data_IF_580157692284
#
_entry.id   IF_580157692284
#
_cell.length_a   1.000
_cell.length_b   1.000
_cell.length_c   1.000
_cell.angle_alpha   90.00
_cell.angle_beta   90.00
_cell.angle_gamma   90.00
#
_symmetry.space_group_name_H-M   'P 1'
#
loop_
_entity.id
_entity.type
_entity.pdbx_description
1 polymer ?
#
# COMPACT_ATOMS: atom_id res chain seq x y z
N UNK A 1 23.50 -0.79 -5.17
CA UNK A 1 23.34 0.83 -4.55
C UNK A 1 21.66 1.06 -4.84
N UNK A 2 21.64 1.24 -6.52
CA UNK A 2 20.24 2.03 -7.16
C UNK A 2 18.97 1.40 -6.46
N UNK A 3 19.28 0.27 -6.25
CA UNK A 3 17.83 -0.55 -5.40
C UNK A 3 17.31 0.24 -3.94
N UNK A 4 18.54 0.41 -3.52
CA UNK A 4 18.32 1.14 -1.79
C UNK A 4 17.87 2.11 -1.91
N UNK A 5 18.03 3.32 -3.10
CA UNK A 5 17.69 4.28 -3.47
C UNK A 5 16.13 4.36 -3.70
N UNK A 6 15.39 3.44 -4.23
CA UNK A 6 13.95 3.31 -5.14
C UNK A 6 13.67 3.06 -3.86
N UNK A 7 14.27 2.10 -3.06
CA UNK A 7 13.59 1.14 -1.78
C UNK A 7 13.34 2.70 -0.71
N UNK A 8 14.44 3.62 -0.34
CA UNK A 8 13.84 4.40 0.33
C UNK A 8 12.50 5.49 -0.38
N UNK A 9 12.65 5.75 -1.56
CA UNK A 9 12.58 6.76 -2.15
C UNK A 9 10.67 6.16 -2.20
N UNK A 10 10.78 5.04 -2.28
CA UNK A 10 8.98 4.07 -2.43
C UNK A 10 8.72 4.29 -0.66
N UNK A 11 9.34 4.15 0.17
CA UNK A 11 9.06 4.24 1.59
C UNK A 11 8.60 5.44 1.54
N UNK A 12 9.29 6.42 1.66
CA UNK A 12 8.43 8.14 1.96
C UNK A 12 7.66 8.42 1.06
N UNK A 13 7.28 8.16 -0.27
CA UNK A 13 6.32 8.00 -1.16
C UNK A 13 4.71 7.99 -0.64
N UNK A 14 5.06 6.38 0.25
CA UNK A 14 3.80 5.42 0.83
C UNK A 14 3.41 6.68 2.04
N UNK A 15 4.34 6.88 2.81
CA UNK A 15 4.15 7.84 4.05
C UNK A 15 2.91 9.34 3.29
N UNK A 16 3.91 9.64 2.32
CA UNK A 16 3.37 11.01 1.91
C UNK A 16 2.11 10.78 0.94
N UNK A 17 1.50 10.17 0.43
CA UNK A 17 0.95 9.09 0.17
C UNK A 17 -0.67 9.35 1.08
N UNK A 18 -0.22 8.54 1.87
CA UNK A 18 -1.05 8.41 3.04
C UNK A 18 -1.43 9.52 3.82
N UNK A 19 -0.72 10.82 3.87
CA UNK A 19 -0.71 11.51 4.74
C UNK A 19 -1.83 12.45 3.84
N UNK A 20 -1.72 12.52 2.68
CA UNK A 20 -2.42 13.48 1.64
C UNK A 20 -3.65 12.81 1.40
N UNK A 21 -4.08 11.86 0.88
CA UNK A 21 -5.20 11.10 1.70
C UNK A 21 -5.98 10.98 2.94
N UNK A 22 -5.41 11.21 3.80
CA UNK A 22 -6.07 11.22 5.03
C UNK A 22 -6.73 12.72 5.40
N UNK A 23 -5.33 13.43 4.92
CA UNK A 23 -6.14 14.98 4.81
C UNK A 23 -7.17 15.04 3.64
N UNK A 24 -6.98 15.00 2.68
CA UNK A 24 -8.43 14.79 1.56
C UNK A 24 -9.46 14.35 2.20
N UNK A 25 -9.34 13.14 3.14
CA UNK A 25 -10.22 12.01 3.72
C UNK A 25 -11.29 13.04 5.00
N UNK A 26 -10.51 13.89 5.24
CA UNK A 26 -10.78 14.66 6.94
C UNK A 26 -11.67 15.92 5.99
N UNK A 27 -11.59 16.57 4.84
CA UNK A 27 -11.80 17.66 4.20
C UNK A 27 -13.51 17.25 3.50
N UNK A 28 -13.16 15.50 2.84
CA UNK A 28 -14.35 15.51 1.77
C UNK A 28 -15.07 14.05 2.44
N UNK A 29 -14.35 13.60 3.05
CA UNK A 29 -14.59 11.95 3.61
C UNK A 29 -14.49 11.09 3.04
N UNK A 30 -14.43 9.98 3.56
CA UNK A 30 -13.39 8.71 3.12
C UNK A 30 -14.06 8.32 1.50
N UNK A 31 -15.22 8.03 1.41
CA UNK A 31 -15.85 7.68 0.48
C UNK A 31 -15.39 8.47 -1.00
N UNK A 32 -15.43 10.07 -1.03
CA UNK A 32 -14.89 11.01 -1.38
C UNK A 32 -13.43 10.90 -2.05
N UNK A 33 -12.70 11.30 -1.02
CA UNK A 33 -11.16 10.36 -1.08
C UNK A 33 -10.57 9.32 -1.35
N UNK A 34 -11.24 8.00 -1.60
CA UNK A 34 -11.37 7.50 -2.08
C UNK A 34 -11.53 7.08 -3.64
N UNK A 35 -12.40 7.35 -4.05
CA UNK A 35 -12.74 8.46 -5.46
C UNK A 35 -12.20 8.70 -6.04
N UNK A 36 -11.49 10.22 -5.55
CA UNK A 36 -10.77 11.07 -5.95
C UNK A 36 -9.16 10.33 -6.00
N UNK A 37 -8.95 9.58 -4.96
CA UNK A 37 -7.74 8.87 -4.95
C UNK A 37 -7.32 8.11 -6.46
N UNK A 38 -8.18 6.95 -6.93
CA UNK A 38 -8.92 6.11 -8.19
C UNK A 38 -8.88 6.67 -9.35
N UNK A 39 -9.57 7.81 -9.11
CA UNK A 39 -9.71 8.99 -10.66
C UNK A 39 -8.40 9.24 -11.01
N UNK A 40 -7.91 9.88 -9.62
CA UNK A 40 -6.47 10.96 -10.18
C UNK A 40 -5.03 9.80 -10.88
N UNK A 41 -5.47 8.83 -10.12
CA UNK A 41 -4.51 7.15 -10.75
C UNK A 41 -5.14 6.74 -12.17
N UNK A 42 -5.99 6.07 -12.57
CA UNK A 42 -6.57 6.16 -13.64
C UNK A 42 -5.92 7.43 -14.97
N UNK A 43 -6.19 8.50 -14.13
CA UNK A 43 -5.70 9.33 -15.41
C UNK A 43 -4.45 9.69 -15.25
N UNK A 44 -3.18 9.59 -14.48
CA UNK A 44 -2.12 9.22 -14.13
C UNK A 44 -1.63 7.99 -15.08
N UNK A 45 -2.59 6.92 -15.28
CA UNK A 45 -2.26 5.48 -16.26
C UNK A 45 -2.29 5.69 -17.28
N UNK A 46 -3.95 6.50 -17.67
CA UNK A 46 -3.51 6.50 -19.23
C UNK A 46 -2.94 7.76 -19.88
N UNK A 47 -2.69 8.79 -19.07
CA UNK A 47 -1.63 9.97 -19.56
C UNK A 47 -0.06 9.15 -19.80
N UNK A 48 0.00 8.11 -18.72
CA UNK A 48 1.60 7.79 -19.09
C UNK A 48 1.48 6.69 -20.03
N UNK A 49 0.58 5.77 -20.16
CA UNK A 49 0.48 5.17 -21.22
C UNK A 49 0.09 5.85 -22.30
N UNK A 50 -0.16 6.76 -22.97
CA UNK A 50 -0.46 7.46 -24.05
C UNK A 50 0.98 8.19 -24.69
N UNK A 51 1.53 8.19 -23.39
CA UNK A 51 3.28 8.90 -23.78
C UNK A 51 4.06 7.82 -24.28
N UNK A 52 4.10 6.73 -23.79
CA UNK A 52 4.73 5.07 -23.92
C UNK A 52 4.14 5.08 -25.64
N UNK A 53 3.20 4.90 -25.80
CA UNK A 53 2.87 4.99 -27.10
C UNK A 53 3.33 6.17 -28.06
N UNK A 54 3.36 6.87 -28.01
CA UNK A 54 4.38 8.05 -28.38
C UNK A 54 5.67 8.22 -28.85
N UNK A 55 6.26 7.63 -27.67
CA UNK A 55 7.63 7.42 -27.32
C UNK A 55 7.67 5.94 -27.88
N UNK A 56 6.92 5.15 -29.07
CA UNK A 56 7.10 3.97 -29.43
C UNK A 56 7.41 2.76 -28.40
N UNK A 57 7.91 2.74 -27.20
CA UNK A 57 8.39 1.96 -26.43
C UNK A 57 7.25 0.61 -26.46
N UNK A 58 5.85 0.86 -26.44
CA UNK A 58 4.96 -0.01 -26.24
C UNK A 58 4.41 0.08 -27.12
N UNK A 59 4.14 -1.53 -28.15
CA UNK A 59 2.56 -1.67 -29.06
C UNK A 59 1.35 -2.34 -28.03
N UNK A 60 0.49 -1.95 -27.97
CA UNK A 60 -0.62 -2.37 -27.44
C UNK A 60 -1.69 -3.39 -27.83
N UNK A 61 -1.37 -4.30 -27.84
CA UNK A 61 -2.13 -5.85 -28.05
C UNK A 61 -3.18 -5.87 -26.96
N UNK A 62 -4.06 -5.63 -27.40
CA UNK A 62 -5.93 -6.02 -26.02
C UNK A 62 -5.72 -7.17 -27.08
N UNK A 63 -5.38 -8.44 -26.46
CA UNK A 63 -6.04 -9.70 -26.68
C UNK A 63 -6.94 -9.70 -25.14
N UNK A 64 -8.46 -9.85 -25.52
CA UNK A 64 -9.16 -9.41 -24.72
C UNK A 64 -9.46 -11.57 -24.13
N UNK A 65 -8.99 -12.24 -25.39
CA UNK A 65 -9.02 -13.90 -25.00
C UNK A 65 -8.76 -14.40 -24.32
N UNK A 66 -7.52 -13.75 -23.73
CA UNK A 66 -6.95 -14.43 -22.35
C UNK A 66 -7.45 -13.72 -21.01
N UNK A 67 -7.75 -12.98 -21.03
CA UNK A 67 -7.92 -12.38 -19.78
C UNK A 67 -8.81 -12.80 -18.35
N UNK A 68 -8.02 -13.55 -17.44
CA UNK A 68 -8.53 -14.39 -16.42
C UNK A 68 -9.78 -13.46 -15.65
N UNK A 69 -10.90 -13.44 -14.88
CA UNK A 69 -11.81 -13.17 -14.78
C UNK A 69 -10.96 -12.74 -13.11
N UNK A 70 -9.97 -13.18 -12.77
CA UNK A 70 -9.45 -13.13 -11.55
C UNK A 70 -8.60 -11.74 -11.58
N UNK A 71 -8.31 -11.38 -12.73
CA UNK A 71 -7.38 -10.08 -13.02
C UNK A 71 -8.19 -9.00 -11.97
N UNK A 72 -9.72 -8.92 -12.53
CA UNK A 72 -10.39 -7.57 -12.10
C UNK A 72 -10.61 -7.94 -10.82
N UNK A 73 -10.36 -8.62 -10.18
CA UNK A 73 -10.53 -9.01 -8.24
C UNK A 73 -9.48 -7.89 -7.72
N UNK A 74 -8.51 -7.39 -8.09
CA UNK A 74 -7.76 -6.72 -7.54
C UNK A 74 -8.12 -5.44 -7.43
N UNK A 75 -8.78 -4.47 -8.80
CA UNK A 75 -9.61 -3.43 -8.69
C UNK A 75 -10.71 -3.51 -7.58
N UNK A 76 -11.11 -4.27 -7.05
CA UNK A 76 -12.21 -4.60 -6.07
C UNK A 76 -11.56 -4.78 -4.51
N UNK A 77 -10.81 -5.28 -4.74
CA UNK A 77 -9.92 -5.20 -3.29
C UNK A 77 -9.07 -4.35 -2.96
N UNK A 78 -8.36 -3.60 -4.25
CA UNK A 78 -7.78 -2.26 -4.03
C UNK A 78 -8.77 -0.86 -3.62
N UNK A 79 -10.22 -1.28 -4.04
CA UNK A 79 -10.87 -0.21 -3.39
C UNK A 79 -11.59 -0.30 -2.02
N UNK A 80 -11.72 -1.41 -1.45
CA UNK A 80 -11.97 -2.08 -0.35
C UNK A 80 -10.58 -1.31 0.36
N UNK A 81 -9.44 -1.66 0.39
CA UNK A 81 -8.17 -1.58 0.60
C UNK A 81 -7.98 0.06 1.23
N UNK A 82 -8.08 1.00 0.31
CA UNK A 82 -8.00 2.47 -0.12
C UNK A 82 -8.90 2.79 0.71
N UNK A 83 -10.72 2.54 0.99
CA UNK A 83 -11.04 3.22 1.13
C UNK A 83 -11.56 2.72 3.09
N UNK A 84 -11.23 1.76 3.68
CA UNK A 84 -10.54 1.10 4.95
C UNK A 84 -9.51 2.19 5.34
N UNK A 85 -8.53 2.15 4.75
CA UNK A 85 -7.15 3.41 5.07
C UNK A 85 -7.82 4.65 5.11
N UNK A 86 -8.57 5.27 4.39
CA UNK A 86 -8.87 6.40 3.89
C UNK A 86 -10.21 6.65 5.52
N UNK A 87 -10.43 5.60 6.15
CA UNK A 87 -11.62 5.94 7.03
C UNK A 87 -10.38 6.16 8.38
N UNK A 88 -9.48 4.64 8.43
CA UNK A 88 -8.65 5.21 9.76
C UNK A 88 -7.28 5.94 9.33
N UNK A 89 -7.27 6.28 8.18
CA UNK A 89 -5.70 7.61 8.39
C UNK A 89 -6.11 9.12 9.32
N UNK A 90 -7.48 9.22 9.10
CA UNK A 90 -7.77 10.61 9.51
C UNK A 90 -7.92 10.29 11.51
N UNK A 91 -7.72 9.29 11.92
CA UNK A 91 -7.58 8.77 12.94
C UNK A 91 -6.76 8.69 13.91
N UNK A 92 -5.35 8.22 12.95
CA UNK A 92 -3.88 7.63 13.53
C UNK A 92 -3.11 7.99 12.83
N UNK A 93 -2.21 8.42 13.41
CA UNK A 93 -0.70 8.91 12.52
C UNK A 93 -0.15 8.32 11.61
N UNK A 94 0.05 8.87 10.43
CA UNK A 94 0.80 7.77 9.18
C UNK A 94 2.04 7.01 9.43
N UNK A 95 2.37 7.66 10.48
CA UNK A 95 3.80 6.94 11.09
C UNK A 95 3.56 5.42 11.52
N UNK A 96 2.32 5.49 12.59
CA UNK A 96 1.62 4.64 13.02
C UNK A 96 0.97 3.39 12.32
N UNK A 97 0.13 4.37 11.42
CA UNK A 97 -0.28 3.32 10.07
C UNK A 97 0.20 2.69 9.46
N UNK A 98 1.76 3.53 8.81
CA UNK A 98 3.03 2.66 8.43
C UNK A 98 3.34 1.30 8.90
N UNK A 99 3.70 1.42 10.04
CA UNK A 99 3.97 0.45 10.38
C UNK A 99 3.43 -0.34 11.08
N UNK A 100 1.83 -0.24 11.57
CA UNK A 100 0.89 -1.67 11.72
C UNK A 100 0.69 -2.34 10.25
N UNK A 101 0.63 -1.74 9.76
CA UNK A 101 0.52 -1.99 8.05
C UNK A 101 1.81 -2.88 7.33
N UNK A 102 3.23 -2.59 7.92
CA UNK A 102 4.35 -3.75 7.81
C UNK A 102 4.19 -5.25 8.68
N UNK A 103 3.96 -4.51 10.12
CA UNK A 103 3.84 -6.46 11.05
C UNK A 103 2.31 -6.85 10.14
N UNK A 104 1.14 -6.23 9.70
CA UNK A 104 0.20 -7.11 8.95
C UNK A 104 1.00 -7.84 8.07
N UNK A 105 1.64 -7.24 7.16
CA UNK A 105 2.16 -7.89 5.59
C UNK A 105 3.38 -8.41 5.92
N UNK A 106 3.83 -8.57 6.83
CA UNK A 106 5.20 -9.71 7.85
C UNK A 106 4.31 -10.61 8.39
N UNK A 107 3.34 -10.44 9.17
CA UNK A 107 2.52 -11.45 9.74
C UNK A 107 1.83 -12.49 8.15
N UNK A 108 1.08 -12.18 7.48
CA UNK A 108 0.36 -12.34 6.21
C UNK A 108 1.65 -13.14 5.45
N UNK A 109 2.40 -12.52 5.04
CA UNK A 109 4.09 -13.29 4.75
C UNK A 109 4.16 -14.41 5.27
N UNK A 110 4.07 -14.47 6.99
CA UNK A 110 4.86 -15.89 7.55
C UNK A 110 4.17 -16.59 7.08
N UNK A 111 2.60 -16.30 7.39
CA UNK A 111 1.33 -17.36 7.23
C UNK A 111 1.50 -18.08 5.90
N UNK A 112 1.59 -17.47 4.90
CA UNK A 112 1.43 -17.96 3.46
C UNK A 112 2.84 -18.83 3.15
N UNK A 113 3.86 -18.02 3.12
CA UNK A 113 4.77 -19.24 3.63
C UNK A 113 5.00 -20.16 4.22
N UNK A 114 4.72 -20.51 5.59
CA UNK A 114 4.08 -21.80 6.19
C UNK A 114 3.18 -22.54 5.41
N UNK A 115 2.12 -21.94 4.97
CA UNK A 115 1.23 -22.95 4.16
C UNK A 115 1.39 -23.07 2.72
N UNK A 116 2.13 -22.52 2.17
CA UNK A 116 2.19 -22.72 0.61
C UNK A 116 3.80 -23.41 0.40
N UNK A 117 4.75 -22.97 1.10
CA UNK A 117 6.07 -23.25 1.09
C UNK A 117 6.78 -24.67 2.43
N UNK A 118 5.76 -24.51 3.19
CA UNK A 118 6.28 -25.36 4.34
C UNK A 118 7.61 -24.23 5.11
N UNK A 119 8.14 -23.31 4.78
CA UNK A 119 9.13 -22.42 5.70
C UNK A 119 8.87 -22.20 6.64
N UNK A 120 9.24 -22.58 7.27
CA UNK A 120 8.85 -21.73 8.91
C UNK A 120 10.15 -21.15 9.25
N UNK A 121 10.11 -19.65 9.22
CA UNK A 121 11.89 -18.96 9.80
C UNK A 121 11.42 -18.09 11.14
N UNK A 122 12.36 -19.14 11.93
CA UNK A 122 12.47 -18.62 13.07
C UNK A 122 12.96 -16.52 13.52
N UNK A 123 14.13 -16.48 12.64
CA UNK A 123 14.31 -15.22 12.11
C UNK A 123 13.47 -14.08 11.39
N UNK A 124 12.57 -14.65 11.07
CA UNK A 124 11.29 -13.60 10.35
C UNK A 124 10.57 -13.56 12.36
N UNK A 125 10.04 -14.08 12.70
CA UNK A 125 9.43 -14.21 13.90
C UNK A 125 10.03 -13.44 14.62
N UNK A 126 10.89 -13.27 15.19
CA UNK A 126 11.97 -12.68 15.93
C UNK A 126 12.38 -11.30 15.44
N UNK A 127 11.77 -10.71 13.83
CA UNK A 127 12.18 -9.40 13.28
C UNK A 127 10.58 -9.11 13.58
N UNK A 128 10.04 -9.74 13.97
CA UNK A 128 8.10 -8.77 13.59
C UNK A 128 8.62 -9.09 15.27
N UNK A 129 8.24 -9.66 16.13
CA UNK A 129 8.58 -9.34 17.66
C UNK A 129 9.32 -8.19 17.84
N UNK A 130 10.53 -7.97 17.82
CA UNK A 130 11.29 -6.39 17.98
C UNK A 130 10.49 -5.24 16.81
N UNK A 131 9.98 -5.12 16.28
CA UNK A 131 9.26 -4.46 15.36
C UNK A 131 8.37 -3.70 16.47
N UNK A 132 6.94 -4.89 16.88
CA UNK A 132 6.04 -4.80 17.13
C UNK A 132 5.90 -4.28 18.92
N UNK A 133 7.42 -4.76 19.42
CA UNK A 133 7.96 -4.00 20.73
C UNK A 133 8.35 -2.67 20.27
N UNK A 134 8.61 -2.02 19.25
CA UNK A 134 9.66 -0.77 19.02
C UNK A 134 8.25 0.02 18.73
N UNK A 135 6.88 -0.71 18.32
CA UNK A 135 5.38 0.15 17.99
C UNK A 135 5.08 0.36 19.60
N UNK A 136 5.06 -0.56 19.96
CA UNK A 136 4.51 -0.54 21.58
C UNK A 136 5.21 0.74 22.52
N UNK A 137 6.85 0.87 22.49
CA UNK A 137 7.04 1.72 23.26
C UNK A 137 6.96 3.20 22.80
N UNK A 138 7.12 3.13 20.99
CA UNK A 138 6.41 4.45 20.69
C UNK A 138 5.51 5.25 20.94
N UNK A 139 4.43 4.63 21.13
CA UNK A 139 3.14 4.68 21.08
C UNK A 139 2.58 5.03 23.07
N UNK A 140 3.46 4.41 23.70
CA UNK A 140 3.70 4.32 25.13
C UNK A 140 4.55 6.35 25.46
N UNK A 141 5.18 6.68 24.66
CA UNK A 141 5.98 7.63 24.59
C UNK A 141 5.04 8.82 23.98
N UNK A 142 3.90 8.66 22.68
CA UNK A 142 3.67 9.34 22.50
C UNK A 142 2.15 9.87 23.52
N UNK A 143 1.47 8.73 24.25
CA UNK A 143 0.75 8.92 25.20
C UNK A 143 1.17 9.93 26.51
N UNK A 144 2.18 9.96 26.67
CA UNK A 144 3.02 10.94 27.90
C UNK A 144 3.25 12.47 27.46
N UNK A 145 3.40 12.35 26.36
CA UNK A 145 3.70 13.88 25.52
C UNK A 145 2.84 14.87 25.45
#
# INVERSE_FOLDING_TARGET
>A
MISIIFSILSGVTIVLSRSVNGMLSKKMGASQGTFYNYFTGFMTSLILMLVLMIVGVQHINISLDKTNLMMYLGGIIGVFNILILNIIVPRISPVILTLLSFIGQLVSGMVIDAFVYNMFSISKILGCLIVIAGLVIYQLSEEKA
#
